data_IF_124608750058
#
_entry.id   IF_124608750058
#
_cell.length_a   1.000
_cell.length_b   1.000
_cell.length_c   1.000
_cell.angle_alpha   90.00
_cell.angle_beta   90.00
_cell.angle_gamma   90.00
#
_symmetry.space_group_name_H-M   'P 1'
#
loop_
_entity.id
_entity.type
_entity.pdbx_description
1 polymer ?
#
# COMPACT_ATOMS: atom_id res chain seq x y z
N UNK A 1 10.21 0.39 -7.00
CA UNK A 1 8.55 0.97 -6.60
C UNK A 1 8.21 0.97 -5.12
N UNK A 2 9.02 0.85 -3.96
CA UNK A 2 8.74 1.57 -2.75
C UNK A 2 8.54 2.70 -2.64
N UNK A 3 9.49 3.95 -3.02
CA UNK A 3 9.42 5.22 -3.23
C UNK A 3 8.28 5.79 -3.70
N UNK A 4 8.18 5.35 -5.39
CA UNK A 4 6.76 5.86 -5.74
C UNK A 4 5.42 5.43 -5.20
N UNK A 5 5.53 4.50 -3.98
CA UNK A 5 4.11 4.05 -3.58
C UNK A 5 4.22 5.01 -2.45
N UNK A 6 5.16 5.28 -1.40
CA UNK A 6 5.70 6.29 -0.76
C UNK A 6 4.90 7.72 -1.27
N UNK A 7 5.29 8.27 -2.39
CA UNK A 7 4.58 9.52 -2.91
C UNK A 7 3.62 9.57 -3.61
N UNK A 8 2.81 8.36 -3.95
CA UNK A 8 1.22 8.36 -4.53
C UNK A 8 0.92 8.59 -2.65
N UNK A 9 0.84 7.64 -1.98
CA UNK A 9 0.35 7.75 -1.03
C UNK A 9 0.66 8.62 0.23
N UNK A 10 1.61 9.52 0.07
CA UNK A 10 1.73 10.81 0.67
C UNK A 10 0.67 12.12 -0.08
N UNK A 11 0.77 12.13 -1.51
CA UNK A 11 0.47 13.24 -2.19
C UNK A 11 -0.67 13.31 -2.95
N UNK A 12 -0.85 11.62 -3.26
CA UNK A 12 -2.10 11.75 -4.13
C UNK A 12 -3.30 11.22 -3.23
N UNK A 13 -3.12 9.70 -2.56
CA UNK A 13 -4.06 9.11 -1.52
C UNK A 13 -4.55 9.87 -0.41
N UNK A 14 -3.34 10.98 0.40
CA UNK A 14 -3.56 12.14 1.43
C UNK A 14 -3.65 12.86 0.71
N UNK A 15 -4.20 13.43 -0.60
CA UNK A 15 -4.13 14.58 -1.27
C UNK A 15 -5.61 14.50 -1.65
N UNK A 16 -5.62 14.76 -3.68
CA UNK A 16 -6.71 14.89 -4.35
C UNK A 16 -7.51 13.18 -3.72
N UNK A 17 -7.22 12.75 -3.94
CA UNK A 17 -7.96 11.35 -3.43
C UNK A 17 -8.12 10.67 -2.18
N UNK A 18 -7.98 11.62 -1.36
CA UNK A 18 -9.05 11.20 0.24
C UNK A 18 -9.89 10.86 0.27
N UNK A 19 -10.87 11.13 -0.32
CA UNK A 19 -12.43 10.69 -0.45
C UNK A 19 -12.79 9.43 -0.72
N UNK A 20 -11.25 8.60 -1.47
CA UNK A 20 -11.56 7.07 -1.49
C UNK A 20 -10.41 6.43 -0.50
N UNK A 21 -9.41 7.15 0.00
CA UNK A 21 -8.75 6.75 0.91
C UNK A 21 -8.96 6.80 2.46
N UNK A 22 -9.91 7.57 3.13
CA UNK A 22 -10.64 7.54 4.13
C UNK A 22 -11.08 6.63 4.47
N UNK A 23 -11.78 5.89 3.89
CA UNK A 23 -12.35 5.15 3.73
C UNK A 23 -11.44 3.64 4.55
N UNK A 24 -10.01 3.69 4.31
CA UNK A 24 -9.28 2.93 4.75
C UNK A 24 -8.60 3.17 6.01
N UNK A 25 -8.64 4.43 6.55
CA UNK A 25 -8.81 5.48 7.67
C UNK A 25 -9.16 5.15 8.68
N UNK A 26 -10.85 5.23 8.24
CA UNK A 26 -11.90 5.40 9.05
C UNK A 26 -12.64 4.02 9.09
N UNK A 27 -12.25 2.58 9.41
CA UNK A 27 -12.22 1.65 9.62
C UNK A 27 -13.70 1.32 9.51
N UNK A 28 -14.33 1.03 8.18
CA UNK A 28 -15.69 0.45 7.91
C UNK A 28 -16.21 -0.91 8.27
N UNK A 29 -17.26 -1.67 8.72
CA UNK A 29 -17.68 -2.86 9.40
C UNK A 29 -17.59 -3.91 7.64
N UNK A 30 -17.53 -3.44 6.45
CA UNK A 30 -17.57 -3.65 5.16
C UNK A 30 -16.30 -4.29 4.77
N UNK A 31 -16.77 -5.42 3.84
CA UNK A 31 -15.21 -6.39 3.46
C UNK A 31 -14.76 -5.57 2.55
N UNK A 32 -15.52 -4.47 1.80
CA UNK A 32 -14.93 -4.01 0.26
C UNK A 32 -14.99 -2.25 1.21
N UNK A 33 -13.87 -1.91 0.86
CA UNK A 33 -13.25 -0.11 1.00
C UNK A 33 -13.67 0.19 0.27
N UNK A 34 -13.87 1.54 -0.37
CA UNK A 34 -13.71 2.37 -1.57
C UNK A 34 -12.25 2.10 -1.82
N UNK A 35 -11.28 2.50 -1.11
CA UNK A 35 -9.55 2.03 -1.27
C UNK A 35 -9.43 0.56 -2.24
N UNK A 36 -10.08 0.18 -2.09
CA UNK A 36 -9.75 -1.15 -2.69
C UNK A 36 -9.90 -1.08 -4.46
N UNK A 37 -10.13 0.18 -4.85
CA UNK A 37 -10.58 0.58 -6.50
C UNK A 37 -9.22 1.05 -6.33
N UNK A 38 -8.54 1.60 -5.71
CA UNK A 38 -6.59 1.16 -6.28
C UNK A 38 -5.95 0.75 -6.79
N UNK A 39 -6.51 -0.70 -5.79
CA UNK A 39 -5.69 -1.97 -6.39
C UNK A 39 -6.10 -2.39 -7.54
N UNK A 40 -7.89 -2.22 -7.66
CA UNK A 40 -8.11 -2.52 -9.29
C UNK A 40 -7.58 -1.71 -10.24
N UNK A 41 -7.46 -0.26 -9.89
CA UNK A 41 -6.69 0.99 -11.17
C UNK A 41 -5.36 0.06 -11.73
N UNK A 42 -4.37 -0.25 -10.31
CA UNK A 42 -2.93 -0.54 -10.48
C UNK A 42 -2.68 -2.01 -11.22
N UNK A 43 -4.03 -2.68 -11.36
CA UNK A 43 -3.81 -4.27 -11.98
C UNK A 43 -4.44 -3.88 -13.10
N UNK A 44 -5.15 -3.28 -13.57
CA UNK A 44 -5.41 -2.54 -15.18
C UNK A 44 -4.48 -1.91 -15.75
N UNK A 45 -3.61 -1.01 -15.12
CA UNK A 45 -2.78 -0.16 -15.64
C UNK A 45 -1.41 -1.27 -15.79
N UNK A 46 -1.21 -2.20 -15.14
CA UNK A 46 -0.19 -3.47 -15.31
C UNK A 46 -0.58 -4.31 -15.97
N UNK A 47 -1.77 -4.49 -15.95
CA UNK A 47 -2.01 -5.66 -17.26
C UNK A 47 -1.83 -5.02 -18.66
N UNK A 48 -2.26 -3.56 -18.79
CA UNK A 48 -2.25 -2.64 -19.93
C UNK A 48 -0.75 -2.77 -20.66
N UNK A 49 0.19 -2.49 -19.73
CA UNK A 49 1.06 -1.99 -19.69
C UNK A 49 1.95 -3.37 -19.96
N UNK A 50 1.93 -4.20 -19.17
CA UNK A 50 2.07 -5.63 -20.01
C UNK A 50 1.93 -6.23 -20.92
N UNK A 51 0.34 -5.32 -21.50
CA UNK A 51 -0.16 -6.38 -22.66
C UNK A 51 0.82 -5.73 -23.85
N UNK A 52 0.64 -4.71 -24.22
CA UNK A 52 1.41 -3.65 -25.15
C UNK A 52 2.22 -3.72 -25.68
N UNK A 53 3.17 -4.19 -24.25
CA UNK A 53 4.74 -4.10 -24.38
C UNK A 53 5.23 -6.28 -24.64
N UNK A 54 4.10 -7.27 -24.42
CA UNK A 54 4.31 -8.42 -24.59
C UNK A 54 5.20 -9.30 -25.25
N UNK A 55 5.12 -8.81 -26.39
CA UNK A 55 6.26 -9.30 -27.58
C UNK A 55 7.44 -8.73 -27.85
N UNK A 56 7.72 -7.55 -27.36
CA UNK A 56 9.02 -6.93 -27.33
C UNK A 56 9.71 -6.99 -25.02
N UNK A 57 8.96 -7.20 -24.29
CA UNK A 57 9.84 -7.26 -23.07
C UNK A 57 9.88 -6.18 -22.95
N UNK A 58 9.64 -5.40 -23.94
CA UNK A 58 10.54 -3.55 -22.95
C UNK A 58 10.24 -2.93 -21.75
N UNK A 59 10.84 -1.49 -21.85
CA UNK A 59 10.21 -0.98 -19.87
C UNK A 59 9.18 -1.11 -19.71
N UNK A 60 8.14 -1.21 -20.56
CA UNK A 60 6.62 -0.86 -19.97
C UNK A 60 6.13 -2.04 -19.98
N UNK A 61 7.02 -3.12 -20.72
CA UNK A 61 6.66 -4.42 -20.42
C UNK A 61 7.05 -4.55 -18.35
N UNK A 62 8.01 -4.52 -18.50
CA UNK A 62 8.92 -4.52 -16.79
C UNK A 62 8.57 -3.31 -15.61
N UNK A 63 7.95 -2.09 -16.16
CA UNK A 63 7.42 -1.01 -15.33
C UNK A 63 6.04 -1.98 -14.85
N UNK A 64 4.90 -2.45 -15.71
CA UNK A 64 4.01 -3.32 -15.34
C UNK A 64 4.46 -4.26 -14.52
N UNK A 65 5.13 -5.43 -14.90
CA UNK A 65 5.43 -6.32 -13.91
C UNK A 65 6.12 -5.85 -12.43
N UNK A 66 6.85 -4.88 -12.17
CA UNK A 66 6.78 -3.68 -11.44
C UNK A 66 6.01 -3.85 -10.44
N UNK A 67 4.93 -3.21 -11.06
CA UNK A 67 3.45 -2.86 -9.78
C UNK A 67 2.59 -3.88 -9.57
N UNK A 68 2.25 -5.49 -10.73
CA UNK A 68 2.21 -6.32 -10.21
C UNK A 68 3.02 -7.03 -8.89
N UNK A 69 3.84 -7.30 -9.02
CA UNK A 69 5.04 -7.72 -8.01
C UNK A 69 4.87 -6.45 -6.58
N UNK A 70 5.04 -5.64 -6.89
CA UNK A 70 4.75 -4.47 -5.53
C UNK A 70 3.39 -4.56 -5.19
N UNK A 71 2.27 -4.71 -6.20
CA UNK A 71 1.07 -4.38 -5.44
C UNK A 71 0.42 -6.21 -5.04
N UNK A 72 1.22 -7.17 -4.97
CA UNK A 72 0.94 -8.49 -3.96
C UNK A 72 2.42 -8.32 -2.79
N UNK A 73 3.18 -8.02 -2.93
CA UNK A 73 3.92 -7.30 -1.57
C UNK A 73 2.63 -6.83 -0.87
N UNK A 74 2.29 -5.63 -1.37
CA UNK A 74 1.67 -4.60 -0.87
C UNK A 74 -0.13 -5.44 -0.19
N UNK A 75 -0.74 -6.06 -1.04
CA UNK A 75 -1.92 -7.24 -0.56
C UNK A 75 -1.13 -8.17 0.71
N UNK A 76 -0.20 -8.82 0.37
CA UNK A 76 0.76 -9.70 1.79
C UNK A 76 0.65 -9.25 2.96
N UNK A 77 1.28 -7.54 2.77
CA UNK A 77 1.95 -7.27 4.22
C UNK A 77 0.86 -6.42 4.52
N UNK A 78 0.57 -5.08 3.61
CA UNK A 78 -1.01 -4.70 4.33
C UNK A 78 -2.07 -5.14 4.44
N UNK A 79 -2.65 -5.83 3.97
CA UNK A 79 -4.29 -6.02 3.60
C UNK A 79 -4.15 -7.40 4.53
N UNK A 80 -2.97 -8.51 4.13
CA UNK A 80 -3.49 -10.01 5.13
C UNK A 80 -2.99 -9.81 6.67
N UNK A 81 -1.22 -9.45 6.34
CA UNK A 81 -0.25 -9.42 7.66
C UNK A 81 -0.83 -8.23 8.46
N UNK A 82 -0.86 -6.96 8.28
CA UNK A 82 -1.19 -5.74 8.89
C UNK A 82 -2.60 -5.50 9.50
N UNK A 83 -3.51 -5.58 8.05
CA UNK A 83 -5.39 -5.14 8.18
C UNK A 83 -6.09 -6.17 8.67
N UNK A 84 -5.27 -7.45 8.30
CA UNK A 84 -5.76 -8.52 9.41
C UNK A 84 -7.41 -8.78 8.55
N UNK A 85 -7.25 -8.60 7.36
CA UNK A 85 -8.71 -8.55 6.31
C UNK A 85 -9.33 -10.29 6.36
N UNK A 86 -8.46 -10.97 6.60
CA UNK A 86 -8.27 -12.14 6.23
C UNK A 86 -7.25 -12.93 7.77
N UNK A 87 -7.90 -14.57 7.48
CA UNK A 87 -6.92 -15.34 9.03
C UNK A 87 -5.79 -15.01 8.52
N UNK A 88 -4.91 -14.35 9.32
CA UNK A 88 -3.25 -13.94 9.19
C UNK A 88 -2.62 -14.84 9.95
N UNK A 89 -1.05 -15.24 10.03
CA UNK A 89 -0.23 -15.61 10.79
C UNK A 89 0.48 -14.18 11.80
N UNK A 90 0.83 -15.37 12.94
CA UNK A 90 1.45 -14.00 13.54
C UNK A 90 3.22 -14.23 12.98
N UNK A 91 4.32 -13.32 13.63
CA UNK A 91 5.56 -13.64 13.09
C UNK A 91 6.11 -12.71 14.49
N UNK A 92 7.34 -13.47 14.67
CA UNK A 92 8.00 -12.63 15.72
C UNK A 92 9.50 -11.89 14.92
N UNK A 93 9.29 -11.77 13.31
CA UNK A 93 10.49 -11.20 12.85
C UNK A 93 10.38 -9.47 13.19
N UNK A 94 11.38 -9.21 13.10
CA UNK A 94 11.57 -7.88 13.88
C UNK A 94 11.34 -6.66 13.08
N UNK A 95 11.32 -7.03 11.99
CA UNK A 95 11.37 -5.91 10.90
C UNK A 95 9.86 -6.11 10.44
N UNK A 96 9.14 -7.13 10.45
CA UNK A 96 7.56 -7.15 10.10
C UNK A 96 7.05 -6.69 11.02
N UNK A 97 7.39 -6.92 12.24
CA UNK A 97 6.70 -6.19 14.02
C UNK A 97 6.89 -4.77 13.46
N UNK A 98 8.46 -3.93 12.80
CA UNK A 98 8.47 -2.59 12.61
C UNK A 98 7.62 -2.43 11.58
N UNK A 99 7.15 -3.00 10.49
CA UNK A 99 6.21 -2.28 9.35
C UNK A 99 4.96 -1.91 9.99
N UNK A 100 4.18 -3.48 11.26
CA UNK A 100 3.44 -3.22 11.81
C UNK A 100 3.15 -1.75 12.44
N UNK A 101 4.25 -1.81 13.09
CA UNK A 101 4.04 -1.06 14.42
C UNK A 101 3.92 0.68 13.61
N UNK A 102 4.74 0.79 12.56
CA UNK A 102 4.71 2.25 11.35
C UNK A 102 3.45 2.21 11.20
N UNK A 103 2.78 1.42 10.66
CA UNK A 103 1.83 1.46 9.42
C UNK A 103 0.74 1.05 10.51
N UNK A 104 0.78 1.28 12.06
CA UNK A 104 -0.39 1.77 12.99
C UNK A 104 -0.20 2.89 13.68
N UNK A 105 1.25 3.17 13.60
CA UNK A 105 1.19 5.01 14.11
C UNK A 105 0.32 5.74 12.85
N UNK A 106 0.81 5.40 11.17
CA UNK A 106 0.16 6.37 10.43
C UNK A 106 -1.33 5.98 10.41
N UNK A 107 -2.02 5.00 11.05
CA UNK A 107 -3.43 4.83 11.03
C UNK A 107 -4.02 5.24 12.30
N UNK A 108 -3.26 6.18 13.35
CA UNK A 108 -3.64 6.66 14.70
C UNK A 108 -3.79 7.49 13.97
N UNK A 109 -3.64 8.45 12.88
CA UNK A 109 -4.22 9.24 12.91
C UNK A 109 -5.74 9.51 11.81
N UNK A 110 -6.44 9.71 11.66
CA UNK A 110 -8.11 9.22 11.01
C UNK A 110 -8.19 10.28 9.84
N UNK A 111 -7.67 11.57 10.13
CA UNK A 111 -7.84 12.20 8.98
C UNK A 111 -6.78 12.78 8.45
N UNK A 112 -7.10 13.22 6.95
CA UNK A 112 -6.03 13.63 5.96
C UNK A 112 -4.71 14.41 6.06
N UNK A 113 -4.68 15.20 7.47
CA UNK A 113 -3.75 15.91 7.93
C UNK A 113 -2.76 15.65 8.79
N UNK A 114 -1.80 15.51 8.62
CA UNK A 114 -0.53 15.61 10.14
C UNK A 114 -0.54 13.45 10.11
N UNK A 115 -0.75 12.71 8.89
CA UNK A 115 -0.29 11.60 8.76
C UNK A 115 1.69 11.27 9.19
N UNK A 116 1.63 10.34 9.18
CA UNK A 116 3.45 9.84 9.59
C UNK A 116 3.45 8.38 8.85
N UNK A 117 4.32 8.53 8.44
CA UNK A 117 4.87 6.52 8.00
C UNK A 117 3.78 6.46 6.86
N UNK A 118 4.12 7.26 6.04
CA UNK A 118 3.44 6.67 4.46
C UNK A 118 4.44 5.49 3.90
N UNK A 119 5.09 4.94 4.15
CA UNK A 119 5.86 3.54 3.82
C UNK A 119 5.40 2.52 4.16
N UNK A 120 5.70 1.35 3.04
CA UNK A 120 5.38 -0.32 3.17
C UNK A 120 6.23 -1.03 3.94
N UNK A 121 7.23 -1.05 2.92
CA UNK A 121 8.71 -1.76 3.56
C UNK A 121 9.46 -0.65 3.96
N UNK A 122 9.56 0.53 3.96
CA UNK A 122 10.60 1.45 4.46
C UNK A 122 10.24 2.01 5.72
N UNK A 123 10.80 1.51 6.86
CA UNK A 123 10.22 1.82 8.06
C UNK A 123 11.23 2.76 8.84
N UNK A 124 10.91 3.85 8.74
CA UNK A 124 11.43 4.98 9.64
C UNK A 124 12.12 4.65 11.24
N UNK A 125 13.31 4.80 11.54
CA UNK A 125 13.58 4.25 13.08
C UNK A 125 13.16 5.48 13.60
N UNK A 126 13.23 6.50 13.57
CA UNK A 126 13.03 8.02 14.28
C UNK A 126 11.29 7.98 14.66
N UNK A 127 10.40 7.25 14.21
CA UNK A 127 8.73 7.25 14.50
C UNK A 127 8.75 6.03 15.19
N UNK A 128 9.56 5.08 15.12
CA UNK A 128 9.65 3.81 16.01
C UNK A 128 9.66 3.77 17.74
N UNK A 129 10.50 5.22 18.37
CA UNK A 129 10.40 5.71 19.54
C UNK A 129 11.64 4.89 20.13
N UNK A 130 12.82 4.57 19.41
CA UNK A 130 14.36 4.05 20.03
C UNK A 130 14.99 5.33 20.01
#
# INVERSE_FOLDING_TARGET
>A
MECLSWFIHKYLFHGPLWFMHKSHHQKSHSFFEWNDLFALLFALISIYLMFIDRNHFGYRFFIGLGITLYGVIYFIIHDWFVHRRFKTFKSNNSYLQAIRKAHKIHHKNQGKEKSKAFGLLFVRKDLLGK
#
